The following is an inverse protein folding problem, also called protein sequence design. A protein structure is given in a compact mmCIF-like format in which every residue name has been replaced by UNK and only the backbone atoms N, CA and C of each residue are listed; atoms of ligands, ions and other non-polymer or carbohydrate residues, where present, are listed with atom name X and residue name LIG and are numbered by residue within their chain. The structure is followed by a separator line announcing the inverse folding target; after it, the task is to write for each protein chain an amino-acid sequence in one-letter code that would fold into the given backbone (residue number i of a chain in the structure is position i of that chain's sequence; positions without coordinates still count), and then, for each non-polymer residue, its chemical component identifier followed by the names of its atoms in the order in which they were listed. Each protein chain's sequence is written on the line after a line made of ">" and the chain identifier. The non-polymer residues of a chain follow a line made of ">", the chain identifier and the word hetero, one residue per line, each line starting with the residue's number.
data_IF_911476066480
#
_entry.id   IF_911476066480
#
_cell.length_a   1.000
_cell.length_b   1.000
_cell.length_c   1.000
_cell.angle_alpha   90.00
_cell.angle_beta   90.00
_cell.angle_gamma   90.00
#
_symmetry.space_group_name_H-M   'P 1'
#
loop_
_entity.id
_entity.type
_entity.pdbx_description
1 polymer ?
#
# COMPACT_ATOMS: atom_id res chain seq x y z
N UNK A 1 11.58 -11.94 6.51
CA UNK A 1 11.83 -13.38 6.26
C UNK A 1 13.29 -13.74 6.87
N UNK A 2 13.04 -14.62 8.13
CA UNK A 2 13.89 -14.83 9.23
C UNK A 2 14.67 -16.27 8.64
N UNK A 3 15.68 -15.45 7.73
CA UNK A 3 15.91 -17.40 7.37
C UNK A 3 17.21 -17.87 8.23
N UNK A 4 17.67 -16.64 9.13
CA UNK A 4 19.30 -16.94 10.14
C UNK A 4 18.51 -17.37 10.81
N UNK A 5 17.65 -17.73 11.83
CA UNK A 5 17.00 -18.37 12.75
C UNK A 5 16.61 -20.06 12.35
N UNK A 6 15.78 -19.91 11.18
CA UNK A 6 16.17 -21.33 10.20
C UNK A 6 17.13 -21.97 10.19
N UNK A 7 18.04 -21.33 9.81
CA UNK A 7 19.62 -22.38 9.39
C UNK A 7 19.87 -22.59 10.90
N UNK A 8 20.34 -21.80 11.71
CA UNK A 8 20.27 -21.89 12.97
C UNK A 8 19.94 -23.62 13.81
N UNK A 9 18.56 -23.42 13.50
CA UNK A 9 17.88 -24.92 13.76
C UNK A 9 18.03 -26.03 12.87
N UNK A 10 18.84 -26.13 12.24
CA UNK A 10 19.62 -27.42 11.33
C UNK A 10 20.81 -27.35 11.91
N UNK A 11 21.75 -26.59 12.58
CA UNK A 11 23.16 -26.89 13.28
C UNK A 11 22.88 -27.85 14.39
N UNK A 12 23.89 -28.44 14.47
CA UNK A 12 23.87 -29.63 15.94
C UNK A 12 24.64 -28.23 17.11
N UNK A 13 25.20 -27.57 16.78
CA UNK A 13 25.72 -26.51 17.68
C UNK A 13 24.54 -25.46 18.64
N UNK A 14 23.60 -25.74 17.97
CA UNK A 14 22.43 -24.49 18.23
C UNK A 14 22.81 -23.95 19.79
N UNK A 15 23.16 -24.98 20.55
CA UNK A 15 22.67 -24.22 22.09
C UNK A 15 23.76 -24.16 22.89
N UNK A 16 24.68 -23.79 22.07
CA UNK A 16 25.95 -23.09 22.45
C UNK A 16 26.26 -22.17 21.61
N UNK A 17 25.67 -21.82 20.68
CA UNK A 17 25.96 -20.83 19.66
C UNK A 17 24.82 -19.60 19.53
N UNK A 18 23.42 -19.85 20.19
CA UNK A 18 22.15 -19.23 19.76
C UNK A 18 22.58 -18.41 20.57
N UNK A 19 22.94 -18.24 21.70
CA UNK A 19 22.97 -16.74 22.34
C UNK A 19 23.71 -15.75 22.36
N UNK A 20 25.00 -16.32 21.37
CA UNK A 20 26.10 -15.36 20.66
C UNK A 20 25.18 -14.82 19.54
N UNK A 21 25.00 -15.52 18.57
CA UNK A 21 23.91 -15.32 17.49
C UNK A 21 23.08 -14.53 17.36
N UNK A 22 22.11 -15.05 18.30
CA UNK A 22 21.14 -13.78 18.68
C UNK A 22 21.59 -12.24 19.28
N UNK A 23 22.07 -12.36 20.10
CA UNK A 23 22.92 -10.56 20.14
C UNK A 23 23.43 -9.97 18.85
N UNK A 24 24.25 -11.00 18.13
CA UNK A 24 24.75 -10.24 17.05
C UNK A 24 23.67 -9.78 16.38
N UNK A 25 22.90 -10.77 15.74
CA UNK A 25 21.81 -10.74 14.99
C UNK A 25 21.01 -8.99 15.52
N UNK A 26 20.52 -9.13 17.16
CA UNK A 26 19.90 -7.89 17.23
C UNK A 26 20.45 -6.83 17.31
N UNK A 27 21.83 -6.40 17.72
CA UNK A 27 22.99 -5.50 17.02
C UNK A 27 23.00 -5.31 15.49
N UNK A 28 22.36 -6.25 15.16
CA UNK A 28 22.06 -5.48 13.21
C UNK A 28 21.18 -5.13 12.89
N UNK A 29 19.91 -5.45 14.06
CA UNK A 29 18.67 -4.93 13.81
C UNK A 29 18.69 -3.64 14.32
N UNK A 30 19.55 -3.16 15.12
CA UNK A 30 19.25 -2.11 15.87
C UNK A 30 20.01 -0.68 14.78
N UNK A 31 20.59 -1.45 14.02
CA UNK A 31 21.40 -0.87 13.20
C UNK A 31 20.79 -0.74 11.40
N UNK A 32 19.24 -1.52 11.88
CA UNK A 32 18.61 -1.25 10.33
C UNK A 32 19.32 -2.33 9.42
N UNK A 33 19.94 -3.09 9.63
CA UNK A 33 20.69 -4.19 8.79
C UNK A 33 20.12 -5.51 9.11
N UNK A 34 19.94 -6.18 8.12
CA UNK A 34 19.02 -7.39 7.53
C UNK A 34 20.44 -9.16 8.25
N UNK A 35 20.23 -9.92 9.10
CA UNK A 35 20.96 -10.97 8.76
C UNK A 35 20.90 -12.13 8.13
N UNK A 36 21.96 -12.29 7.65
CA UNK A 36 21.87 -14.15 6.44
C UNK A 36 23.14 -14.80 7.05
N UNK A 37 22.37 -15.94 7.65
CA UNK A 37 22.81 -16.98 8.68
C UNK A 37 23.39 -18.00 7.52
N UNK A 38 24.49 -18.44 7.01
CA UNK A 38 25.19 -18.80 6.48
C UNK A 38 25.43 -20.36 7.31
N UNK A 39 25.43 -21.80 6.40
CA UNK A 39 25.75 -22.99 7.54
C UNK A 39 26.09 -23.61 5.79
N UNK A 40 27.64 -24.87 6.67
CA UNK A 40 28.31 -25.28 5.69
C UNK A 40 27.97 -26.76 5.70
N UNK A 41 28.05 -27.94 5.15
CA UNK A 41 27.63 -29.32 5.14
C UNK A 41 28.82 -29.86 4.27
N UNK A 42 28.84 -30.94 4.75
CA UNK A 42 30.18 -31.85 3.71
C UNK A 42 29.21 -33.16 3.49
N UNK A 43 29.48 -33.20 1.93
CA UNK A 43 28.46 -34.50 1.54
C UNK A 43 29.81 -35.21 0.93
N UNK A 44 29.67 -36.91 1.11
CA UNK A 44 30.43 -37.63 1.01
C UNK A 44 30.12 -38.26 -0.85
N UNK A 45 31.35 -38.00 -1.96
CA UNK A 45 31.67 -38.18 -2.80
C UNK A 45 30.53 -39.11 -3.38
N UNK A 46 30.25 -40.11 -3.23
CA UNK A 46 29.80 -41.76 -3.19
C UNK A 46 28.06 -41.59 -2.88
N UNK A 47 27.16 -40.47 -2.11
CA UNK A 47 26.14 -41.08 -1.78
C UNK A 47 25.44 -39.69 -2.36
N UNK A 48 24.05 -40.24 -2.74
CA UNK A 48 22.98 -39.33 -2.94
C UNK A 48 21.73 -38.98 -2.11
N UNK A 49 22.38 -39.46 -0.63
CA UNK A 49 21.83 -39.33 0.55
C UNK A 49 21.82 -37.97 1.51
N UNK A 50 20.72 -37.50 2.44
CA UNK A 50 21.49 -36.36 3.27
C UNK A 50 22.69 -36.27 3.29
N UNK A 51 23.46 -35.27 3.06
CA UNK A 51 24.53 -35.31 3.95
C UNK A 51 24.66 -34.70 5.38
N UNK A 52 26.37 -34.85 5.77
CA UNK A 52 26.46 -34.81 7.26
C UNK A 52 25.95 -33.78 8.42
N UNK A 53 26.33 -33.59 9.62
CA UNK A 53 25.20 -32.14 10.29
C UNK A 53 25.59 -30.71 9.65
N UNK A 54 24.95 -30.07 9.85
CA UNK A 54 25.18 -28.81 9.38
C UNK A 54 25.78 -28.11 10.22
N UNK A 55 27.47 -27.26 10.00
CA UNK A 55 28.17 -26.67 10.83
C UNK A 55 27.64 -24.97 10.71
N UNK A 56 27.29 -24.22 11.70
CA UNK A 56 27.24 -22.81 10.90
C UNK A 56 28.75 -22.11 11.15
N UNK A 57 28.76 -21.56 9.58
CA UNK A 57 30.05 -20.85 9.47
C UNK A 57 29.48 -19.35 9.42
N UNK A 58 28.73 -18.84 9.81
CA UNK A 58 28.66 -16.67 9.81
C UNK A 58 27.23 -16.56 10.14
N UNK A 59 27.40 -14.88 10.29
CA UNK A 59 26.10 -14.51 9.90
C UNK A 59 26.93 -12.98 9.13
N UNK A 60 26.20 -12.76 8.20
CA UNK A 60 26.18 -11.54 7.05
C UNK A 60 24.98 -10.42 7.33
N UNK A 61 25.65 -9.15 7.53
CA UNK A 61 24.28 -8.01 7.97
C UNK A 61 24.42 -7.52 6.20
N UNK A 62 23.35 -7.21 5.92
CA UNK A 62 22.93 -6.77 4.69
C UNK A 62 21.97 -5.69 5.04
N UNK A 63 22.15 -4.40 4.13
CA UNK A 63 21.34 -3.25 3.93
C UNK A 63 20.70 -2.93 3.06
N UNK A 64 19.22 -3.13 2.84
CA UNK A 64 18.55 -2.39 2.07
C UNK A 64 18.52 -0.61 2.25
N UNK A 65 18.56 -0.22 1.15
CA UNK A 65 18.79 0.73 0.99
C UNK A 65 17.90 1.97 0.43
N UNK A 66 17.21 2.74 1.66
CA UNK A 66 15.93 3.49 0.84
C UNK A 66 16.20 4.09 -0.17
N UNK A 67 15.32 3.83 -1.20
CA UNK A 67 15.45 4.94 -2.66
C UNK A 67 15.79 6.45 -2.19
N UNK A 68 16.00 7.56 -2.91
CA UNK A 68 16.59 8.98 -2.37
C UNK A 68 15.39 9.71 -2.54
N UNK A 69 14.10 9.10 -3.38
CA UNK A 69 13.24 9.96 -3.25
C UNK A 69 11.87 9.65 -2.37
N UNK A 70 11.65 8.75 -1.54
CA UNK A 70 11.15 8.34 -0.74
C UNK A 70 10.75 9.42 0.56
N UNK A 71 11.80 9.67 0.69
CA UNK A 71 11.67 10.37 2.06
C UNK A 71 10.64 11.98 1.59
N UNK A 72 10.97 12.64 0.51
CA UNK A 72 10.44 13.40 -0.39
C UNK A 72 8.93 13.25 -0.35
N UNK A 73 8.41 12.25 -1.07
CA UNK A 73 7.30 11.34 -1.38
C UNK A 73 6.52 11.92 -0.17
N UNK A 74 7.07 10.83 0.92
CA UNK A 74 6.30 10.91 2.04
C UNK A 74 5.66 11.98 2.28
N UNK A 75 6.46 13.17 2.72
CA UNK A 75 6.38 14.37 3.22
C UNK A 75 5.31 15.03 2.24
N UNK A 76 5.42 14.93 0.90
CA UNK A 76 4.51 15.48 -0.10
C UNK A 76 3.08 14.75 -0.12
N UNK A 77 3.10 13.38 0.31
CA UNK A 77 1.95 12.50 0.54
C UNK A 77 1.01 12.89 1.67
N UNK A 78 2.10 13.26 2.48
CA UNK A 78 0.91 14.13 3.97
C UNK A 78 0.59 15.11 3.70
N UNK A 79 1.54 15.82 2.78
CA UNK A 79 0.54 17.44 2.81
C UNK A 79 -0.39 17.20 1.51
N UNK A 80 -0.79 16.21 0.78
CA UNK A 80 -1.87 16.16 0.24
C UNK A 80 -2.93 15.16 1.18
N UNK A 81 -2.74 14.99 2.26
CA UNK A 81 -4.02 14.51 3.05
C UNK A 81 -3.71 12.50 2.85
N UNK A 82 -2.48 12.32 2.25
CA UNK A 82 -2.48 10.38 2.37
C UNK A 82 -1.34 10.28 3.34
N UNK A 83 -2.38 9.43 4.45
CA UNK A 83 -0.84 8.95 4.71
C UNK A 83 -0.51 7.66 4.65
N UNK A 84 1.09 7.54 4.40
CA UNK A 84 1.88 6.45 4.34
C UNK A 84 2.25 5.62 5.48
N UNK A 85 1.37 3.93 5.29
CA UNK A 85 2.14 3.10 7.02
C UNK A 85 2.94 2.44 5.90
N UNK A 86 4.09 1.80 6.94
CA UNK A 86 5.17 0.86 6.30
C UNK A 86 4.22 -0.41 6.83
N UNK A 87 4.17 -1.08 5.87
CA UNK A 87 4.22 -2.81 5.91
C UNK A 87 5.65 -3.74 5.56
N UNK A 88 6.16 -4.31 7.05
CA UNK A 88 7.13 -4.98 6.44
C UNK A 88 7.12 -6.19 6.98
N UNK A 89 7.95 -7.04 7.30
CA UNK A 89 7.92 -8.54 7.22
C UNK A 89 9.25 -8.72 8.12
N UNK A 90 10.09 -7.76 8.37
CA UNK A 90 11.13 -7.60 8.59
C UNK A 90 10.94 -7.45 10.71
N UNK A 91 11.93 -7.40 11.43
CA UNK A 91 12.07 -7.44 12.73
C UNK A 91 11.14 -5.99 13.38
N UNK A 92 10.46 -5.42 14.39
CA UNK A 92 10.61 -4.45 14.55
C UNK A 92 11.41 -2.71 14.45
N UNK A 93 12.74 -3.58 15.21
CA UNK A 93 14.02 -2.72 15.51
C UNK A 93 14.57 -2.51 13.97
N UNK A 94 14.64 -3.05 12.75
CA UNK A 94 15.08 -2.86 11.58
C UNK A 94 13.85 -1.79 11.08
N UNK A 95 12.36 -2.11 11.18
CA UNK A 95 11.17 -1.30 10.81
C UNK A 95 11.51 -0.02 11.22
N UNK A 96 11.92 -0.11 12.39
CA UNK A 96 11.81 1.75 13.19
C UNK A 96 13.16 2.27 12.82
N UNK A 97 14.00 1.72 12.45
CA UNK A 97 15.40 2.20 12.18
C UNK A 97 14.79 2.42 10.23
N UNK A 98 14.67 1.96 9.58
CA UNK A 98 14.22 2.22 8.24
C UNK A 98 13.23 3.49 8.19
N UNK A 99 12.50 3.51 8.98
CA UNK A 99 11.70 4.41 9.19
C UNK A 99 11.86 6.15 9.73
N UNK A 100 12.85 5.83 10.46
CA UNK A 100 13.32 7.23 11.40
C UNK A 100 14.11 7.49 10.20
N UNK A 101 15.12 6.89 9.24
CA UNK A 101 15.79 7.48 8.02
C UNK A 101 14.87 7.78 6.90
N UNK A 102 13.44 7.32 6.72
CA UNK A 102 12.56 7.86 5.67
C UNK A 102 11.56 8.58 6.24
N UNK A 103 11.88 9.44 7.48
CA UNK A 103 10.73 9.94 8.11
C UNK A 103 9.39 9.42 8.10
N UNK A 104 9.04 8.46 8.01
CA UNK A 104 7.81 7.92 8.02
C UNK A 104 7.27 8.20 9.48
N UNK A 105 7.88 8.15 10.46
CA UNK A 105 7.71 8.34 11.83
C UNK A 105 8.23 6.59 13.03
N UNK A 106 8.28 6.52 13.99
CA UNK A 106 8.58 5.43 14.60
C UNK A 106 7.65 4.77 15.50
N UNK A 107 6.42 5.23 15.07
CA UNK A 107 4.65 4.84 15.83
C UNK A 107 4.62 3.15 15.42
N UNK A 108 5.62 2.40 15.37
CA UNK A 108 5.45 0.98 14.72
C UNK A 108 5.04 -0.05 15.59
N UNK A 109 4.32 -0.96 15.59
CA UNK A 109 3.77 -1.88 16.30
C UNK A 109 4.27 -3.20 15.59
N UNK A 110 4.68 -4.51 16.55
CA UNK A 110 4.45 -5.41 15.40
C UNK A 110 3.21 -6.03 15.12
N UNK A 111 3.09 -6.95 14.28
CA UNK A 111 1.44 -7.44 13.76
C UNK A 111 0.99 -8.15 14.69
N UNK A 112 1.78 -9.05 15.55
CA UNK A 112 1.15 -9.81 16.76
C UNK A 112 0.17 -8.81 17.81
N UNK A 113 1.04 -7.88 18.04
CA UNK A 113 0.67 -6.67 19.08
C UNK A 113 -1.19 -6.28 18.53
N UNK A 114 -1.17 -5.84 17.08
CA UNK A 114 -2.22 -5.58 16.67
C UNK A 114 -3.13 -6.79 15.93
N UNK A 115 -3.25 -7.65 16.39
CA UNK A 115 -4.10 -9.04 16.05
C UNK A 115 -4.33 -9.64 16.80
N UNK A 116 -3.45 -9.46 18.41
CA UNK A 116 -4.01 -10.43 18.97
C UNK A 116 -5.34 -9.75 19.97
N UNK A 117 -6.34 -10.00 19.77
CA UNK A 117 -7.58 -9.57 20.35
C UNK A 117 -7.83 -9.98 21.64
N UNK A 118 -6.89 -11.30 22.08
CA UNK A 118 -7.12 -11.47 23.55
C UNK A 118 -6.06 -10.56 24.57
N UNK A 119 -5.81 -9.67 24.17
CA UNK A 119 -5.03 -8.55 25.23
C UNK A 119 -6.15 -8.40 26.42
N UNK A 120 -5.85 -8.14 27.34
CA UNK A 120 -6.38 -7.83 28.61
C UNK A 120 -6.54 -6.78 28.50
N UNK A 121 -8.16 -6.45 28.95
CA UNK A 121 -9.03 -4.99 28.65
C UNK A 121 -8.32 -3.71 29.48
N UNK A 122 -6.82 -3.72 29.64
CA UNK A 122 -6.32 -2.67 30.57
C UNK A 122 -5.22 -1.96 30.31
N UNK A 123 -4.75 -2.07 28.70
CA UNK A 123 -3.75 -1.42 27.81
C UNK A 123 -5.02 0.08 27.15
N UNK A 124 -5.19 0.66 27.30
CA UNK A 124 -5.84 1.77 27.06
C UNK A 124 -6.13 2.52 25.34
N UNK A 125 -6.16 1.27 24.62
CA UNK A 125 -7.07 1.99 23.01
C UNK A 125 -7.17 0.62 22.46
N UNK A 126 -8.58 0.46 22.35
CA UNK A 126 -9.05 -0.85 21.46
C UNK A 126 -7.83 -0.68 20.25
N UNK A 127 -8.25 -2.38 19.80
CA UNK A 127 -6.70 -2.23 18.93
C UNK A 127 -7.07 -1.78 16.84
N UNK A 128 -8.18 -1.09 16.96
CA UNK A 128 -8.54 -0.52 15.70
C UNK A 128 -8.04 0.98 15.49
N UNK A 129 -8.14 1.52 17.08
CA UNK A 129 -7.84 2.74 17.03
C UNK A 129 -6.21 2.80 16.81
N UNK A 130 -5.31 1.51 17.60
CA UNK A 130 -4.18 1.63 17.64
C UNK A 130 -3.31 1.52 16.04
N UNK A 131 -4.28 0.41 15.16
CA UNK A 131 -3.77 0.54 13.59
C UNK A 131 -3.99 1.88 13.00
N UNK A 132 -4.82 2.73 13.23
CA UNK A 132 -5.40 3.73 12.63
C UNK A 132 -4.40 5.28 12.86
N UNK A 133 -3.67 5.12 14.33
CA UNK A 133 -2.46 5.62 14.73
C UNK A 133 -1.37 5.11 15.24
N UNK A 134 -0.86 3.83 14.64
CA UNK A 134 0.07 3.61 13.93
C UNK A 134 0.73 3.86 13.02
N UNK A 135 1.96 4.65 12.46
CA UNK A 135 2.89 4.74 11.38
C UNK A 135 3.42 3.52 10.38
N UNK A 136 2.87 2.19 11.06
CA UNK A 136 3.60 1.36 10.38
C UNK A 136 3.10 -0.30 10.95
N UNK A 137 3.94 -1.28 10.49
CA UNK A 137 3.53 -2.51 11.03
C UNK A 137 4.70 -3.36 11.13
N UNK A 138 5.36 -3.99 11.31
CA UNK A 138 6.46 -5.07 11.82
C UNK A 138 6.27 -6.16 11.44
N UNK A 139 7.35 -7.46 11.27
CA UNK A 139 6.78 -8.61 11.16
C UNK A 139 5.49 -9.14 11.00
N UNK A 140 5.40 -8.77 10.01
CA UNK A 140 3.80 -8.64 9.06
C UNK A 140 3.93 -10.10 7.80
N UNK A 141 2.72 -10.80 8.82
CA UNK A 141 2.26 -12.20 7.35
C UNK A 141 1.38 -11.64 6.85
N UNK A 142 1.23 -12.77 5.41
CA UNK A 142 -0.17 -12.21 4.42
C UNK A 142 -1.13 -12.23 4.89
N UNK A 143 -1.81 -13.31 5.93
CA UNK A 143 -2.87 -13.09 6.90
C UNK A 143 -2.84 -11.73 7.62
N UNK A 144 -1.61 -11.32 8.12
CA UNK A 144 -1.79 -9.70 8.76
C UNK A 144 -2.33 -9.03 7.56
N UNK A 145 -1.76 -8.64 6.74
CA UNK A 145 -1.86 -7.40 5.66
C UNK A 145 -3.22 -7.57 5.44
N UNK A 146 -4.14 -8.34 4.88
CA UNK A 146 -5.53 -8.73 4.88
C UNK A 146 -6.19 -8.02 6.07
N UNK A 147 -6.07 -8.18 7.36
CA UNK A 147 -6.60 -7.98 8.52
C UNK A 147 -6.11 -6.01 8.33
N UNK A 148 -5.40 -5.81 8.32
CA UNK A 148 -4.73 -4.26 8.68
C UNK A 148 -6.07 -3.77 7.72
N UNK A 149 -5.83 -4.00 6.32
CA UNK A 149 -6.52 -3.02 5.21
C UNK A 149 -8.17 -3.15 5.71
N UNK A 150 -8.95 -4.32 5.90
CA UNK A 150 -10.01 -4.73 6.74
C UNK A 150 -10.11 -3.25 7.72
N UNK A 151 -9.20 -3.60 8.85
CA UNK A 151 -9.77 -2.54 10.27
C UNK A 151 -9.64 -1.31 9.65
N UNK A 152 -8.97 -1.01 8.61
CA UNK A 152 -8.78 0.61 8.08
C UNK A 152 -9.71 0.97 7.16
N UNK A 153 -10.44 0.13 6.63
CA UNK A 153 -11.74 0.51 5.72
C UNK A 153 -13.28 0.30 6.94
N UNK A 154 -13.24 -0.54 7.97
CA UNK A 154 -14.02 -0.50 8.73
C UNK A 154 -13.59 0.80 9.89
N UNK A 155 -12.63 1.95 9.47
CA UNK A 155 -12.59 3.05 10.13
C UNK A 155 -13.15 4.03 9.14
N UNK A 156 -13.70 3.85 8.28
CA UNK A 156 -14.01 4.41 7.12
C UNK A 156 -12.52 5.14 6.19
N UNK A 157 -11.31 4.34 6.22
CA UNK A 157 -10.80 4.91 5.85
C UNK A 157 -10.67 4.70 3.80
N UNK A 158 -10.00 5.18 2.93
CA UNK A 158 -9.82 4.66 1.75
C UNK A 158 -8.68 3.98 1.29
N UNK A 159 -8.27 2.89 1.21
CA UNK A 159 -7.20 2.17 1.42
C UNK A 159 -6.88 2.15 0.12
N UNK A 160 -5.38 2.04 -0.28
CA UNK A 160 -4.70 2.07 -1.47
C UNK A 160 -3.60 0.98 -0.17
N UNK A 161 -3.30 -0.61 -0.92
CA UNK A 161 -2.65 -1.54 -1.05
C UNK A 161 -1.35 -1.80 -1.56
N UNK A 162 -0.19 -1.36 -1.60
CA UNK A 162 1.09 -2.05 -2.51
C UNK A 162 1.64 -3.53 -2.07
N UNK A 163 1.47 -4.35 -3.14
CA UNK A 163 2.26 -5.52 -2.83
C UNK A 163 2.94 -6.27 -4.18
N UNK A 164 3.53 -7.30 -4.28
CA UNK A 164 4.66 -8.11 -5.18
C UNK A 164 3.31 -8.95 -5.56
N UNK A 165 2.18 -9.55 -5.89
CA UNK A 165 1.20 -9.76 -6.22
C UNK A 165 0.71 -11.38 -6.02
N UNK A 166 1.60 -12.37 -5.74
CA UNK A 166 1.23 -13.91 -5.59
C UNK A 166 0.93 -14.03 -3.77
N UNK A 167 1.59 -13.33 -3.15
CA UNK A 167 1.38 -13.48 -1.76
C UNK A 167 0.38 -12.51 -1.12
N UNK A 168 0.46 -11.62 -2.09
CA UNK A 168 -0.14 -10.52 -1.39
C UNK A 168 -1.58 -10.03 -2.04
N UNK A 169 -1.75 -11.18 -3.03
CA UNK A 169 -3.23 -11.28 -3.54
C UNK A 169 -4.70 -11.22 -3.01
N UNK A 170 -4.61 -11.94 -1.75
CA UNK A 170 -5.43 -11.09 -0.46
C UNK A 170 -6.06 -10.20 0.05
N UNK A 171 -4.54 -9.20 0.12
CA UNK A 171 -5.29 -7.74 0.64
C UNK A 171 -4.98 -7.32 -0.50
N UNK A 172 -4.41 -7.28 -1.59
CA UNK A 172 -4.09 -6.24 -2.91
C UNK A 172 -6.01 -6.12 -3.26
N UNK A 173 -6.45 -7.54 -3.54
CA UNK A 173 -8.21 -7.56 -3.44
C UNK A 173 -8.89 -6.63 -2.47
N UNK A 174 -8.64 -6.81 -1.22
CA UNK A 174 -9.29 -6.48 -0.19
C UNK A 174 -9.57 -4.58 0.06
N UNK A 175 -7.98 -4.06 -0.49
CA UNK A 175 -8.06 -2.98 -0.72
C UNK A 175 -8.42 -2.17 -1.53
N UNK A 176 -9.31 -1.16 -1.33
CA UNK A 176 -9.86 0.12 -2.10
C UNK A 176 -9.35 0.07 -3.89
N UNK A 177 -7.70 -0.06 -3.28
CA UNK A 177 -7.38 0.01 -4.78
C UNK A 177 -5.87 -1.09 -4.62
N UNK A 178 -5.60 -1.78 -5.17
CA UNK A 178 -4.68 -2.54 -5.18
C UNK A 178 -3.34 -2.46 -6.06
N UNK A 179 -2.20 -2.32 -6.00
CA UNK A 179 -1.32 -1.67 -6.31
C UNK A 179 -0.31 -2.95 -6.47
N UNK A 180 0.52 -2.91 -7.54
CA UNK A 180 1.63 -3.94 -8.38
C UNK A 180 2.99 -3.22 -8.75
N UNK A 181 3.27 -3.16 -7.81
CA UNK A 181 4.84 -2.68 -7.74
C UNK A 181 5.70 -3.91 -9.07
N UNK A 182 6.13 -3.58 -10.42
CA UNK A 182 6.84 -3.89 -11.08
C UNK A 182 6.79 -5.33 -12.01
N UNK A 183 6.42 -5.82 -12.87
CA UNK A 183 6.59 -7.46 -13.52
C UNK A 183 5.37 -7.94 -13.01
N UNK A 184 4.79 -7.47 -13.16
CA UNK A 184 3.47 -8.70 -12.63
C UNK A 184 3.53 -9.82 -13.14
N UNK A 185 3.82 -11.21 -12.78
CA UNK A 185 3.05 -12.69 -12.87
C UNK A 185 2.20 -12.62 -13.35
N UNK A 186 1.42 -13.04 -14.74
CA UNK A 186 0.23 -12.38 -14.95
C UNK A 186 -1.06 -13.38 -13.95
N UNK A 187 -0.70 -13.92 -12.89
CA UNK A 187 -1.90 -14.55 -11.89
C UNK A 187 -1.89 -13.16 -11.41
N UNK A 188 -0.69 -11.85 -10.65
CA UNK A 188 -1.38 -10.91 -10.11
C UNK A 188 -1.98 -9.74 -10.62
N UNK A 189 -2.19 -9.94 -11.98
CA UNK A 189 -2.57 -8.39 -12.89
C UNK A 189 -4.06 -9.04 -13.03
N UNK A 190 -4.75 -10.21 -12.75
CA UNK A 190 -5.91 -10.79 -12.67
C UNK A 190 -6.50 -9.86 -11.18
N UNK A 191 -6.05 -9.51 -10.07
CA UNK A 191 -6.67 -9.16 -8.61
C UNK A 191 -6.69 -7.60 -8.49
N UNK A 192 -5.65 -6.76 -9.25
CA UNK A 192 -5.18 -5.55 -8.97
C UNK A 192 -5.46 -4.39 -9.88
N UNK A 193 -6.33 -3.27 -9.02
CA UNK A 193 -6.66 -1.90 -9.83
C UNK A 193 -5.52 -1.85 -11.06
N UNK A 194 -4.20 -1.59 -10.20
CA UNK A 194 -3.31 -0.45 -11.24
C UNK A 194 -2.13 -1.37 -11.00
N UNK A 195 -1.34 -1.28 -11.89
CA UNK A 195 0.11 -1.89 -11.90
C UNK A 195 0.98 -1.01 -12.24
N UNK A 196 1.66 -0.38 -11.73
CA UNK A 196 3.19 0.23 -12.12
C UNK A 196 3.99 0.04 -13.14
N UNK A 197 4.43 0.47 -13.97
CA UNK A 197 5.05 0.16 -15.16
C UNK A 197 6.63 0.56 -14.64
N UNK A 198 6.43 1.25 -13.83
CA UNK A 198 7.96 2.27 -12.98
C UNK A 198 7.56 1.46 -11.44
N UNK A 199 8.79 1.25 -10.64
CA UNK A 199 8.88 1.22 -9.33
C UNK A 199 8.95 2.04 -8.59
N UNK A 200 8.44 2.59 -7.80
CA UNK A 200 8.66 3.68 -6.70
C UNK A 200 7.17 4.36 -5.79
N UNK A 201 6.98 4.74 -4.55
CA UNK A 201 6.15 5.40 -4.43
C UNK A 201 5.92 6.30 -4.95
N UNK A 202 6.57 7.23 -5.53
CA UNK A 202 6.77 8.84 -6.09
C UNK A 202 5.72 8.56 -7.26
N UNK A 203 5.75 7.45 -8.22
CA UNK A 203 4.90 7.12 -8.98
C UNK A 203 3.57 7.14 -8.50
N UNK A 204 3.15 6.53 -7.70
CA UNK A 204 1.45 6.30 -6.63
C UNK A 204 1.11 8.06 -6.45
N UNK A 205 1.85 8.73 -6.00
CA UNK A 205 1.63 10.12 -5.09
C UNK A 205 1.44 10.67 -6.72
N UNK A 206 1.83 10.39 -7.30
CA UNK A 206 1.79 10.98 -8.73
C UNK A 206 0.55 10.51 -9.22
N UNK A 207 0.43 9.55 -9.43
CA UNK A 207 -0.64 9.06 -9.89
C UNK A 207 -2.38 9.81 -8.90
N UNK A 208 -1.92 9.61 -7.56
CA UNK A 208 -3.34 10.59 -6.65
C UNK A 208 -3.37 11.59 -7.17
N UNK A 209 -2.26 12.81 -7.49
CA UNK A 209 -2.61 13.85 -7.93
C UNK A 209 -3.10 14.03 -9.34
N UNK A 210 -3.03 13.13 -9.91
CA UNK A 210 -3.55 13.44 -11.47
C UNK A 210 -5.19 12.69 -11.51
N UNK A 211 -5.50 11.86 -10.52
CA UNK A 211 -6.79 11.14 -10.43
C UNK A 211 -7.55 12.38 -9.62
N UNK A 212 -6.90 13.02 -8.63
CA UNK A 212 -7.75 14.11 -8.13
C UNK A 212 -7.99 15.36 -9.29
N UNK A 213 -7.56 15.44 -10.10
CA UNK A 213 -7.36 16.42 -11.35
C UNK A 213 -8.50 16.06 -12.10
N UNK A 214 -8.82 15.12 -12.47
CA UNK A 214 -9.46 14.29 -13.26
C UNK A 214 -10.84 14.57 -12.59
N UNK A 215 -10.84 13.94 -11.45
CA UNK A 215 -12.09 14.38 -10.34
C UNK A 215 -12.72 15.11 -10.58
N UNK A 216 -11.88 16.44 -10.28
CA UNK A 216 -12.54 17.65 -9.91
C UNK A 216 -12.96 18.67 -11.94
N UNK A 217 -12.84 17.39 -12.35
CA UNK A 217 -13.19 17.45 -14.25
C UNK A 217 -14.29 17.05 -14.06
N UNK A 218 -14.76 16.03 -13.82
CA UNK A 218 -15.89 14.97 -13.54
C UNK A 218 -16.92 15.58 -13.09
N UNK A 219 -16.49 16.26 -11.61
CA UNK A 219 -17.42 17.08 -10.69
C UNK A 219 -17.50 17.90 -11.69
N UNK A 220 -17.24 19.19 -11.83
CA UNK A 220 -17.55 20.39 -12.44
C UNK A 220 -18.31 19.73 -14.22
N UNK A 221 -18.23 19.09 -14.44
CA UNK A 221 -19.04 18.69 -15.57
C UNK A 221 -20.82 18.21 -15.02
N UNK A 222 -20.44 17.22 -13.85
CA UNK A 222 -21.47 16.46 -13.23
C UNK A 222 -22.78 18.05 -13.02
N UNK A 223 -21.76 19.14 -12.80
CA UNK A 223 -22.55 20.18 -12.03
C UNK A 223 -22.81 21.14 -12.88
N UNK A 224 -22.04 21.44 -13.76
CA UNK A 224 -22.54 21.60 -15.41
C UNK A 224 -24.02 21.12 -16.17
N UNK A 225 -23.81 19.82 -16.39
CA UNK A 225 -25.26 19.20 -17.23
C UNK A 225 -26.19 19.07 -16.25
N UNK A 226 -26.19 18.66 -14.82
CA UNK A 226 -27.03 19.26 -13.59
C UNK A 226 -27.77 20.96 -13.43
N UNK A 227 -26.84 22.13 -13.75
CA UNK A 227 -27.34 22.83 -13.87
C UNK A 227 -27.56 23.55 -15.13
N UNK A 228 -27.77 23.05 -16.39
CA UNK A 228 -28.60 22.51 -17.48
C UNK A 228 -29.93 22.04 -17.24
N UNK A 229 -30.03 21.12 -17.43
CA UNK A 229 -31.51 20.40 -16.56
C UNK A 229 -32.36 21.03 -15.61
N UNK A 230 -31.78 22.15 -14.99
CA UNK A 230 -32.59 22.42 -13.80
C UNK A 230 -33.13 24.08 -14.77
N UNK A 231 -32.35 24.76 -15.42
CA UNK A 231 -32.46 25.75 -16.36
C UNK A 231 -33.33 25.45 -17.44
N UNK A 232 -33.12 24.24 -17.99
CA UNK A 232 -34.45 24.01 -19.07
C UNK A 232 -35.13 23.92 -18.67
N UNK A 233 -35.23 22.88 -17.40
CA UNK A 233 -36.66 22.69 -16.62
C UNK A 233 -37.11 23.71 -16.08
N UNK A 234 -36.69 24.61 -15.46
CA UNK A 234 -37.48 25.84 -14.95
C UNK A 234 -37.90 26.65 -16.00
N UNK A 235 -36.97 27.25 -16.19
CA UNK A 235 -37.48 28.02 -17.83
C UNK A 235 -38.65 27.58 -18.49
N UNK A 236 -39.04 26.13 -19.09
CA UNK A 236 -40.26 26.15 -19.78
C UNK A 236 -41.21 26.01 -18.76
N UNK A 237 -40.90 25.37 -17.43
CA UNK A 237 -42.55 25.77 -16.54
C UNK A 237 -42.48 26.99 -16.16
N UNK A 238 -41.58 28.11 -16.13
CA UNK A 238 -41.89 29.28 -15.98
C UNK A 238 -42.87 30.47 -17.29
N UNK A 239 -42.38 29.83 -18.42
CA UNK A 239 -42.64 30.11 -19.54
C UNK A 239 -44.41 29.78 -19.77
N UNK A 240 -44.34 28.55 -20.10
CA UNK A 240 -45.94 27.90 -19.68
C UNK A 240 -46.84 28.70 -18.39
N UNK A 241 -46.04 28.81 -17.48
CA UNK A 241 -47.22 29.52 -16.13
C UNK A 241 -47.05 30.89 -16.93
N UNK A 242 -46.61 31.92 -16.60
CA UNK A 242 -46.53 33.56 -16.91
C UNK A 242 -46.80 33.55 -18.32
N UNK A 243 -46.99 32.94 -19.69
CA UNK A 243 -47.37 33.68 -21.12
C UNK A 243 -47.74 32.18 -21.91
N UNK A 244 -48.40 31.25 -20.96
CA UNK A 244 -49.44 30.34 -21.13
C UNK A 244 -48.33 29.68 -22.86
N UNK A 245 -47.15 29.73 -22.78
CA UNK A 245 -46.88 29.33 -24.50
C UNK A 245 -46.38 27.90 -24.11
N UNK A 246 -46.56 27.14 -24.89
CA UNK A 246 -45.74 25.68 -24.83
C UNK A 246 -44.58 25.94 -26.05
N UNK A 247 -43.60 25.34 -25.51
CA UNK A 247 -42.47 25.49 -26.39
C UNK A 247 -42.76 24.11 -27.15
N UNK A 248 -42.07 23.48 -28.59
CA UNK A 248 -42.00 23.00 -29.21
C UNK A 248 -41.12 21.54 -28.82
N UNK A 249 -41.57 20.56 -28.53
CA UNK A 249 -40.53 19.10 -27.81
C UNK A 249 -39.31 18.95 -28.97
N UNK A 250 -39.25 19.23 -30.17
CA UNK A 250 -38.92 18.99 -31.53
C UNK A 250 -37.58 20.20 -31.19
N UNK A 251 -37.43 21.26 -30.38
CA UNK A 251 -37.14 22.63 -30.53
C UNK A 251 -35.91 21.93 -29.83
N UNK A 252 -36.19 21.46 -28.43
CA UNK A 252 -35.44 21.14 -27.11
C UNK A 252 -34.85 19.97 -27.17
N UNK A 253 -35.19 19.05 -28.49
CA UNK A 253 -34.11 17.61 -28.98
C UNK A 253 -33.10 18.38 -29.77
N UNK A 254 -33.12 19.49 -30.18
CA UNK A 254 -32.48 20.23 -31.01
C UNK A 254 -31.46 20.27 -30.30
N UNK A 255 -31.88 21.45 -28.97
CA UNK A 255 -30.76 21.66 -28.07
C UNK A 255 -30.18 20.88 -27.31
N UNK A 256 -30.88 19.29 -27.30
CA UNK A 256 -30.47 18.64 -26.43
C UNK A 256 -28.97 17.96 -27.26
N UNK A 257 -29.42 17.65 -28.82
CA UNK A 257 -28.15 17.42 -29.79
C UNK A 257 -27.14 18.39 -29.70
N UNK A 258 -27.28 19.85 -29.95
CA UNK A 258 -26.34 20.59 -30.22
C UNK A 258 -25.60 20.56 -28.56
N UNK A 259 -26.35 20.31 -27.94
CA UNK A 259 -25.49 20.39 -26.09
C UNK A 259 -24.43 19.34 -26.21
N UNK A 260 -25.08 17.98 -26.81
CA UNK A 260 -24.24 16.75 -26.23
C UNK A 260 -23.01 16.94 -26.98
N UNK A 261 -23.13 17.39 -28.42
CA UNK A 261 -22.03 17.84 -29.72
C UNK A 261 -20.93 18.50 -28.90
N UNK A 262 -19.68 17.75 -28.60
CA UNK A 262 -18.08 18.05 -27.42
C UNK A 262 -18.03 19.39 -27.96
N UNK A 263 -17.91 20.40 -27.30
CA UNK A 263 -17.61 21.24 -27.38
C UNK A 263 -16.02 20.92 -27.79
N UNK A 264 -15.55 21.52 -28.93
CA UNK A 264 -14.15 21.13 -29.39
C UNK A 264 -13.09 21.12 -28.45
N UNK A 265 -12.08 19.72 -27.68
CA UNK A 265 -10.89 19.84 -26.89
C UNK A 265 -10.52 21.22 -27.55
N UNK A 266 -10.18 21.81 -27.17
CA UNK A 266 -9.42 23.14 -27.74
C UNK A 266 -8.57 22.61 -26.77
N UNK A 267 -6.99 21.63 -27.46
CA UNK A 267 -6.01 22.14 -26.93
C UNK A 267 -4.91 23.11 -26.05
N UNK A 268 -5.62 23.94 -25.42
CA UNK A 268 -4.75 24.94 -25.00
C UNK A 268 -3.52 24.38 -24.32
N UNK A 269 -2.89 24.08 -25.05
CA UNK A 269 -1.22 24.24 -24.79
C UNK A 269 -1.06 23.88 -22.90
N UNK A 270 0.20 22.47 -23.13
CA UNK A 270 1.35 22.60 -22.16
C UNK A 270 2.44 22.07 -22.77
N UNK A 271 3.30 23.75 -23.10
CA UNK A 271 4.40 23.54 -23.48
C UNK A 271 5.14 23.64 -21.79
#
# INVERSE_FOLDING_TARGET
>A
MVFDRKILNFCEEKEQIAGKVHAIIDKFAERGLRSLGVACHKVPEKSEGPGGPWTFCGLLPLLDPPRHDIAETIQRSLHLGVCVKMITGDQLAIAKETARRLGTGTNMYPSSALLDRNRDDHETLPVDELVEQADGCASVFPEHKYEIVKMLQEKMHICGMTGDGVNDAPSLKKADIGIVVSDPIDAARSVVDIVLTEPGLSIIIHAVLTSRSIFQRMKNYTIYAVSITIRIVLGFVLFTMIWKYDFPPFMVLVIAILNDDPLPFEDSKLN
#
